data_IF_887384604245
#
_entry.id   IF_887384604245
#
_cell.length_a   1.000
_cell.length_b   1.000
_cell.length_c   1.000
_cell.angle_alpha   90.00
_cell.angle_beta   90.00
_cell.angle_gamma   90.00
#
_symmetry.space_group_name_H-M   'P 1'
#
loop_
_entity.id
_entity.type
_entity.pdbx_description
1 polymer ?
#
# COMPACT_ATOMS: atom_id res chain seq x y z
N UNK A 1 -21.25 21.28 -22.93
CA UNK A 1 -22.65 20.73 -22.68
C UNK A 1 -22.88 20.17 -21.44
N UNK A 2 -23.06 20.55 -20.42
CA UNK A 2 -23.75 19.88 -19.00
C UNK A 2 -24.75 18.57 -19.21
N UNK A 3 -24.48 17.73 -19.39
CA UNK A 3 -25.82 16.59 -19.73
C UNK A 3 -26.47 16.66 -17.94
N UNK A 4 -27.13 17.45 -17.49
CA UNK A 4 -28.20 17.29 -16.60
C UNK A 4 -28.92 15.84 -16.64
N UNK A 5 -28.28 14.90 -15.92
CA UNK A 5 -29.11 13.46 -16.30
C UNK A 5 -30.24 13.53 -15.21
N UNK A 6 -31.11 13.80 -15.64
CA UNK A 6 -32.31 14.17 -14.75
C UNK A 6 -33.26 12.96 -14.32
N UNK A 7 -32.19 11.49 -14.87
CA UNK A 7 -33.17 10.24 -14.05
C UNK A 7 -33.33 10.10 -12.70
N UNK A 8 -31.79 10.45 -12.18
CA UNK A 8 -31.67 9.74 -10.53
C UNK A 8 -31.26 11.34 -9.61
N UNK A 9 -31.58 11.09 -8.80
CA UNK A 9 -31.44 12.23 -7.73
C UNK A 9 -30.13 11.19 -6.76
N UNK A 10 -28.99 12.77 -6.45
CA UNK A 10 -28.28 12.18 -5.51
C UNK A 10 -27.94 13.12 -4.44
N UNK A 11 -27.52 12.30 -3.34
CA UNK A 11 -27.00 12.89 -2.00
C UNK A 11 -26.48 12.47 -1.50
N UNK A 12 -25.55 13.64 -0.59
CA UNK A 12 -24.11 13.21 0.28
C UNK A 12 -24.79 12.92 1.64
N UNK A 13 -24.44 12.05 1.95
CA UNK A 13 -24.85 11.85 3.62
C UNK A 13 -23.45 12.44 4.49
N UNK A 14 -24.31 12.12 5.90
CA UNK A 14 -23.54 13.44 7.02
C UNK A 14 -23.35 11.72 7.66
N UNK A 15 -21.81 11.34 7.73
CA UNK A 15 -21.41 10.03 8.50
C UNK A 15 -21.60 10.33 10.00
N UNK A 16 -21.59 11.23 10.56
CA UNK A 16 -21.81 11.42 11.65
C UNK A 16 -23.19 11.77 12.50
N UNK A 17 -24.33 11.48 11.19
CA UNK A 17 -26.14 11.14 11.95
C UNK A 17 -25.93 9.51 11.67
N UNK A 18 -26.32 8.82 12.99
CA UNK A 18 -27.18 7.65 12.99
C UNK A 18 -27.91 6.96 12.25
N UNK A 19 -28.88 8.02 11.49
CA UNK A 19 -30.15 7.88 10.56
C UNK A 19 -29.14 7.66 9.18
N UNK A 20 -28.54 8.64 8.40
CA UNK A 20 -27.70 8.18 7.74
C UNK A 20 -26.48 7.45 7.27
N UNK A 21 -26.34 6.70 8.72
CA UNK A 21 -25.35 5.74 8.37
C UNK A 21 -26.23 4.55 8.15
N UNK A 22 -27.42 4.51 8.83
CA UNK A 22 -28.24 3.13 9.23
C UNK A 22 -28.91 3.11 7.46
N UNK A 23 -28.92 4.01 7.07
CA UNK A 23 -29.74 4.18 5.72
C UNK A 23 -28.95 3.37 4.92
N UNK A 24 -27.32 3.54 4.25
CA UNK A 24 -26.45 3.24 4.03
C UNK A 24 -26.30 1.80 4.27
N UNK A 25 -26.08 1.38 5.76
CA UNK A 25 -25.91 -0.49 6.22
C UNK A 25 -27.19 -0.90 5.75
N UNK A 26 -28.19 -0.10 5.68
CA UNK A 26 -29.41 -1.27 5.76
C UNK A 26 -29.50 -1.64 3.94
N UNK A 27 -29.09 -0.29 3.05
CA UNK A 27 -28.81 -0.78 1.83
C UNK A 27 -27.69 -1.88 1.52
N UNK A 28 -26.43 -1.28 1.64
CA UNK A 28 -25.49 -2.32 1.83
C UNK A 28 -25.47 -3.68 2.10
N UNK A 29 -25.88 -4.07 3.40
CA UNK A 29 -26.03 -4.81 4.24
C UNK A 29 -26.66 -6.47 2.70
N UNK A 30 -27.55 -6.08 1.67
CA UNK A 30 -28.55 -6.79 0.72
C UNK A 30 -27.55 -7.30 -0.18
N UNK A 31 -26.03 -6.74 -0.02
CA UNK A 31 -25.20 -6.78 -1.23
C UNK A 31 -24.27 -7.56 -0.57
N UNK A 32 -24.68 -8.06 0.98
CA UNK A 32 -23.03 -8.98 1.98
C UNK A 32 -22.20 -7.72 2.24
N UNK A 33 -22.35 -6.61 2.31
CA UNK A 33 -21.35 -5.29 2.51
C UNK A 33 -21.73 -4.66 4.04
N UNK A 34 -20.62 -5.25 4.85
CA UNK A 34 -21.01 -4.17 6.32
C UNK A 34 -20.09 -2.99 6.10
N UNK A 35 -20.96 -1.79 6.23
CA UNK A 35 -20.67 -0.61 5.88
C UNK A 35 -20.21 -0.14 7.46
N UNK A 36 -19.08 0.36 7.89
CA UNK A 36 -18.23 1.23 9.20
C UNK A 36 -18.32 2.45 8.72
N UNK A 37 -19.01 3.82 9.24
CA UNK A 37 -18.40 5.22 8.50
C UNK A 37 -16.97 5.74 9.33
N UNK A 38 -16.35 4.59 9.71
CA UNK A 38 -15.00 5.26 9.79
C UNK A 38 -14.23 4.74 9.12
N UNK A 39 -14.61 3.79 7.99
CA UNK A 39 -13.61 3.43 6.86
C UNK A 39 -14.09 3.53 5.72
N UNK A 40 -14.43 5.01 5.49
CA UNK A 40 -14.68 6.09 4.92
C UNK A 40 -14.80 7.40 4.99
N UNK A 41 -14.49 7.87 4.03
CA UNK A 41 -14.21 9.73 4.30
C UNK A 41 -15.84 10.39 3.83
N UNK A 42 -16.37 9.85 2.69
CA UNK A 42 -17.09 10.65 1.85
C UNK A 42 -18.57 9.23 1.45
N UNK A 43 -19.46 9.80 1.50
CA UNK A 43 -20.89 8.75 0.75
C UNK A 43 -21.58 9.65 0.50
N UNK A 44 -21.68 9.13 -0.88
CA UNK A 44 -22.95 9.45 -1.53
C UNK A 44 -23.94 8.45 -2.01
N UNK A 45 -25.54 9.08 -1.91
CA UNK A 45 -26.38 7.70 -1.97
C UNK A 45 -27.32 8.47 -3.42
N UNK A 46 -27.96 7.33 -4.41
CA UNK A 46 -28.35 7.82 -5.97
C UNK A 46 -30.23 7.39 -5.50
N UNK A 47 -30.93 7.83 -5.85
CA UNK A 47 -32.82 7.63 -5.43
C UNK A 47 -32.97 7.62 -7.04
N UNK A 48 -33.89 7.03 -7.24
CA UNK A 48 -34.81 6.71 -8.59
C UNK A 48 -35.58 8.29 -8.57
N UNK A 49 -36.54 8.16 -9.72
CA UNK A 49 -37.67 9.30 -9.75
C UNK A 49 -38.83 9.20 -8.64
N UNK A 50 -39.20 7.99 -8.47
CA UNK A 50 -40.08 7.15 -6.89
C UNK A 50 -39.47 7.61 -5.74
N UNK A 51 -38.04 8.17 -5.07
CA UNK A 51 -37.77 7.98 -3.83
C UNK A 51 -36.86 6.97 -3.55
N UNK A 52 -37.05 5.52 -4.52
CA UNK A 52 -36.56 4.53 -3.88
C UNK A 52 -34.77 4.81 -3.82
N UNK A 53 -33.74 4.41 -2.82
CA UNK A 53 -32.47 4.33 -3.03
C UNK A 53 -32.35 3.06 -3.64
N UNK A 54 -30.96 3.64 -4.81
CA UNK A 54 -30.82 2.70 -6.04
C UNK A 54 -28.99 2.40 -5.47
N UNK A 55 -28.39 3.32 -5.43
CA UNK A 55 -27.50 3.31 -5.49
C UNK A 55 -26.43 3.60 -4.32
N UNK A 56 -25.43 3.63 -3.89
CA UNK A 56 -24.58 4.28 -3.46
C UNK A 56 -23.35 4.08 -3.70
N UNK A 57 -22.18 4.87 -3.09
CA UNK A 57 -21.12 4.97 -3.57
C UNK A 57 -20.12 5.88 -2.35
N UNK A 58 -18.58 5.43 -1.67
CA UNK A 58 -18.14 5.88 -0.96
C UNK A 58 -16.36 5.99 -1.23
N UNK A 59 -15.78 6.51 -0.91
CA UNK A 59 -14.27 6.78 -0.90
C UNK A 59 -13.50 6.85 0.79
N UNK A 60 -12.24 6.30 0.26
CA UNK A 60 -11.28 6.21 1.94
C UNK A 60 -10.18 7.04 1.12
N UNK A 61 -9.43 8.28 1.22
CA UNK A 61 -8.92 8.63 0.71
C UNK A 61 -9.07 9.04 -0.64
N UNK A 62 -7.94 8.02 -1.88
CA UNK A 62 -8.15 8.03 -3.11
C UNK A 62 -8.78 6.77 -3.69
N UNK A 63 -9.24 5.82 -2.44
CA UNK A 63 -9.60 4.77 -2.77
C UNK A 63 -11.03 4.80 -3.10
N UNK A 64 -12.59 4.07 -4.18
CA UNK A 64 -12.97 4.03 -4.25
C UNK A 64 -14.03 3.00 -3.36
N UNK A 65 -15.19 2.85 -2.58
CA UNK A 65 -15.76 1.73 -1.56
C UNK A 65 -16.62 1.96 -1.77
N UNK A 66 -17.32 0.54 -1.65
CA UNK A 66 -18.64 0.62 -1.51
C UNK A 66 -19.82 1.52 -2.84
N UNK A 67 -18.98 1.09 -3.99
CA UNK A 67 -19.91 1.23 -5.01
C UNK A 67 -20.70 0.13 -5.92
N UNK A 68 -21.95 0.57 -5.23
CA UNK A 68 -23.13 -0.49 -5.45
C UNK A 68 -24.61 0.35 -6.18
N UNK A 69 -24.57 -0.81 -6.97
CA UNK A 69 -26.34 -0.23 -7.79
C UNK A 69 -27.30 -1.62 -7.70
N UNK A 70 -28.49 -1.20 -7.58
CA UNK A 70 -29.69 -2.32 -7.78
C UNK A 70 -29.19 -3.03 -8.75
N UNK A 71 -29.61 -4.31 -8.90
CA UNK A 71 -29.34 -4.78 -9.70
C UNK A 71 -30.50 -4.69 -11.15
N UNK A 72 -31.48 -3.97 -11.29
CA UNK A 72 -32.09 -3.85 -12.12
C UNK A 72 -32.00 -2.19 -12.78
N UNK A 73 -30.72 -1.88 -11.86
CA UNK A 73 -30.44 -0.35 -12.60
C UNK A 73 -28.73 -0.49 -13.12
N UNK A 74 -27.74 -1.27 -13.25
CA UNK A 74 -27.10 -2.04 -13.72
C UNK A 74 -26.11 -1.61 -15.26
N UNK A 75 -27.41 -1.60 -15.98
CA UNK A 75 -27.52 -1.02 -17.42
C UNK A 75 -28.21 0.26 -17.45
N UNK A 76 -28.58 0.86 -16.61
CA UNK A 76 -28.29 2.32 -16.49
C UNK A 76 -26.81 3.42 -16.58
N UNK A 77 -27.37 4.20 -16.72
CA UNK A 77 -26.54 5.61 -15.98
C UNK A 77 -25.39 5.83 -14.26
N UNK A 78 -26.92 4.90 -14.06
CA UNK A 78 -26.80 5.31 -12.35
C UNK A 78 -25.10 4.20 -12.18
N UNK A 79 -24.33 3.83 -12.49
CA UNK A 79 -23.25 3.40 -11.68
C UNK A 79 -22.06 4.64 -12.48
N UNK A 80 -22.00 5.05 -13.65
CA UNK A 80 -21.33 5.92 -13.77
C UNK A 80 -21.56 7.14 -13.41
N UNK A 81 -23.13 7.73 -12.73
CA UNK A 81 -23.41 8.79 -12.51
C UNK A 81 -22.55 8.52 -10.65
N UNK A 82 -22.54 7.18 -10.09
CA UNK A 82 -21.89 7.37 -8.42
C UNK A 82 -20.43 7.21 -8.82
N UNK A 83 -19.85 7.07 -9.91
CA UNK A 83 -18.41 6.85 -9.73
C UNK A 83 -18.11 8.13 -10.32
N UNK A 84 -18.37 8.99 -11.42
CA UNK A 84 -18.03 10.33 -12.08
C UNK A 84 -18.16 11.28 -10.68
N UNK A 85 -19.29 11.14 -9.52
CA UNK A 85 -19.27 12.47 -8.66
C UNK A 85 -18.39 12.25 -8.09
N UNK A 86 -17.99 10.80 -7.21
CA UNK A 86 -16.57 10.39 -6.79
C UNK A 86 -15.28 11.11 -7.08
N UNK A 87 -15.35 10.68 -8.72
CA UNK A 87 -13.63 10.99 -8.90
C UNK A 87 -13.88 12.10 -9.24
N UNK A 88 -14.72 12.77 -9.48
CA UNK A 88 -14.90 14.41 -9.89
C UNK A 88 -14.25 15.17 -8.25
N UNK A 89 -15.21 14.76 -7.47
CA UNK A 89 -14.56 15.63 -5.73
C UNK A 89 -13.06 14.91 -5.66
N UNK A 90 -13.02 13.29 -5.90
CA UNK A 90 -11.29 13.59 -5.41
C UNK A 90 -10.11 13.76 -6.22
N UNK A 91 -10.56 14.06 -7.84
CA UNK A 91 -9.50 15.10 -8.99
C UNK A 91 -9.22 16.53 -8.25
N UNK A 92 -10.64 17.22 -7.31
CA UNK A 92 -10.70 18.45 -6.94
C UNK A 92 -8.60 18.03 -5.69
N UNK A 93 -8.51 17.02 -5.38
CA UNK A 93 -7.35 17.42 -4.12
C UNK A 93 -6.17 15.99 -4.57
N UNK A 94 -6.72 15.06 -5.35
CA UNK A 94 -5.78 13.95 -5.60
C UNK A 94 -5.76 14.09 -6.98
N UNK A 95 -4.32 13.01 -7.80
CA UNK A 95 -4.12 13.30 -9.00
C UNK A 95 -4.41 11.47 -8.95
N UNK A 96 -4.48 10.92 -8.74
CA UNK A 96 -4.79 9.45 -8.72
C UNK A 96 -6.69 8.76 -7.55
N UNK A 97 -6.88 8.01 -8.82
CA UNK A 97 -7.98 7.74 -7.98
C UNK A 97 -8.24 5.82 -8.51
N UNK A 98 -8.19 5.47 -7.45
CA UNK A 98 -8.17 3.50 -7.41
C UNK A 98 -9.40 2.91 -7.19
N UNK A 99 -9.46 1.91 -7.50
CA UNK A 99 -11.14 0.83 -7.25
C UNK A 99 -9.92 -0.41 -7.17
N UNK A 100 -10.39 -1.26 -6.01
CA UNK A 100 -10.03 -2.81 -5.56
C UNK A 100 -11.08 -3.45 -5.80
N UNK A 101 -11.31 -4.47 -6.96
CA UNK A 101 -12.78 -4.97 -6.96
C UNK A 101 -12.25 -6.35 -7.17
N UNK A 102 -13.82 -7.32 -7.42
CA UNK A 102 -13.57 -8.31 -7.90
C UNK A 102 -12.76 -8.70 -9.42
N UNK A 103 -12.31 -9.15 -10.86
CA UNK A 103 -11.61 -9.63 -11.79
C UNK A 103 -13.21 -9.49 -12.76
N UNK A 104 -13.89 -9.96 -12.17
CA UNK A 104 -15.45 -9.94 -13.26
C UNK A 104 -15.99 -8.36 -12.85
N UNK A 105 -15.57 -7.42 -12.43
CA UNK A 105 -16.05 -6.35 -12.46
C UNK A 105 -15.22 -5.22 -13.13
N UNK A 106 -13.42 -5.47 -13.85
CA UNK A 106 -13.16 -4.58 -14.61
C UNK A 106 -13.72 -4.11 -16.01
N UNK A 107 -14.19 -4.82 -16.46
CA UNK A 107 -15.07 -4.54 -18.23
C UNK A 107 -15.89 -3.27 -17.53
N UNK A 108 -16.99 -2.95 -16.21
CA UNK A 108 -17.52 -2.09 -15.86
C UNK A 108 -16.80 -0.75 -15.69
N UNK A 109 -15.18 -0.85 -15.14
CA UNK A 109 -14.59 0.39 -14.75
C UNK A 109 -14.17 1.02 -15.89
N UNK A 110 -13.63 -0.16 -16.92
CA UNK A 110 -13.07 0.48 -17.88
C UNK A 110 -14.01 1.35 -19.12
N UNK A 111 -15.16 0.74 -18.71
CA UNK A 111 -16.62 1.36 -19.84
C UNK A 111 -16.23 2.66 -19.29
N UNK A 112 -15.93 3.12 -18.15
CA UNK A 112 -16.02 4.49 -17.56
C UNK A 112 -14.84 5.10 -17.75
N UNK A 113 -14.19 4.56 -18.14
CA UNK A 113 -12.50 5.23 -18.59
C UNK A 113 -11.16 4.94 -17.47
N UNK A 114 -11.80 3.90 -16.26
CA UNK A 114 -10.26 3.28 -15.20
C UNK A 114 -9.55 2.35 -16.50
N UNK A 115 -8.27 2.39 -15.83
CA UNK A 115 -7.03 1.67 -16.86
C UNK A 115 -7.01 0.33 -15.60
N UNK A 116 -7.19 -0.82 -16.19
CA UNK A 116 -6.45 -1.75 -15.40
C UNK A 116 -5.21 -1.97 -15.07
N UNK A 117 -4.56 -2.01 -13.81
CA UNK A 117 -3.31 -2.03 -13.55
C UNK A 117 -2.83 -3.57 -13.78
N UNK A 118 -3.38 -4.77 -12.44
CA UNK A 118 -3.05 -5.64 -12.05
C UNK A 118 -4.33 -6.87 -11.57
N UNK A 119 -3.92 -8.07 -11.66
CA UNK A 119 -5.15 -8.78 -10.97
C UNK A 119 -4.71 -9.94 -10.53
N UNK A 120 -5.33 -10.05 -9.36
CA UNK A 120 -4.78 -11.32 -8.67
C UNK A 120 -5.90 -12.41 -8.16
N UNK A 121 -6.17 -13.20 -9.46
CA UNK A 121 -7.62 -13.90 -9.61
C UNK A 121 -7.99 -14.64 -8.41
N UNK A 122 -9.00 -15.39 -7.66
CA UNK A 122 -10.34 -14.79 -8.46
C UNK A 122 -10.77 -13.33 -7.70
N UNK A 123 -9.93 -12.87 -6.47
CA UNK A 123 -10.25 -12.03 -5.17
C UNK A 123 -9.78 -10.76 -5.96
N UNK A 124 -9.01 -10.31 -6.60
CA UNK A 124 -8.34 -8.83 -6.66
C UNK A 124 -8.21 -8.77 -7.86
N UNK A 125 -8.36 -7.45 -8.43
CA UNK A 125 -8.20 -6.20 -9.59
C UNK A 125 -7.69 -4.96 -9.09
N UNK A 126 -7.10 -4.22 -9.65
CA UNK A 126 -7.02 -2.77 -9.28
C UNK A 126 -6.97 -2.05 -10.50
N UNK A 127 -7.55 -0.94 -10.44
CA UNK A 127 -7.70 -0.08 -11.78
C UNK A 127 -7.60 1.13 -10.71
N UNK A 128 -7.10 2.62 -11.93
CA UNK A 128 -6.62 3.40 -11.73
C UNK A 128 -7.71 4.23 -13.04
N UNK A 129 -7.87 5.85 -12.05
CA UNK A 129 -8.11 6.46 -13.34
C UNK A 129 -7.72 8.02 -12.73
N UNK A 130 -7.26 9.16 -13.34
CA UNK A 130 -6.93 10.46 -13.28
C UNK A 130 -6.00 11.04 -14.10
N UNK A 131 -5.38 12.11 -13.60
CA UNK A 131 -4.46 12.40 -14.27
C UNK A 131 -3.08 12.46 -14.01
N UNK A 132 -2.93 11.12 -13.59
CA UNK A 132 -1.57 10.61 -13.51
C UNK A 132 -1.89 9.41 -13.76
N UNK A 133 -0.96 8.35 -13.81
CA UNK A 133 -1.49 6.65 -14.06
C UNK A 133 -0.10 6.15 -13.97
N UNK A 134 -0.20 4.47 -13.73
CA UNK A 134 1.44 3.83 -13.47
C UNK A 134 2.25 4.28 -14.75
N UNK A 135 2.09 4.60 -15.93
CA UNK A 135 2.75 5.42 -16.32
C UNK A 135 3.93 5.89 -16.55
N UNK A 136 3.22 7.31 -15.47
CA UNK A 136 4.10 8.30 -15.15
C UNK A 136 5.24 8.05 -14.20
N UNK A 137 4.47 6.73 -13.51
CA UNK A 137 5.36 5.88 -12.51
C UNK A 137 6.58 5.14 -13.48
N UNK A 138 6.37 4.68 -14.39
CA UNK A 138 7.07 4.02 -15.48
C UNK A 138 8.04 5.16 -15.97
N UNK A 139 7.70 6.11 -16.42
CA UNK A 139 8.71 7.25 -17.26
C UNK A 139 9.31 8.16 -15.92
N UNK A 140 9.01 7.95 -14.08
CA UNK A 140 9.54 8.06 -13.16
C UNK A 140 10.98 7.28 -12.84
N UNK A 141 10.89 5.52 -13.39
CA UNK A 141 11.99 4.75 -13.31
C UNK A 141 13.33 5.05 -14.14
N UNK A 142 12.23 5.28 -15.62
CA UNK A 142 13.49 5.02 -16.56
C UNK A 142 14.50 6.49 -16.18
N UNK A 143 13.93 7.19 -15.77
CA UNK A 143 14.44 8.14 -15.81
C UNK A 143 15.90 7.99 -14.86
N UNK A 144 15.50 7.41 -13.43
CA UNK A 144 16.20 7.36 -12.47
C UNK A 144 17.19 5.92 -12.84
N UNK A 145 16.89 5.43 -14.17
CA UNK A 145 17.55 3.87 -14.71
C UNK A 145 18.95 4.41 -14.86
N UNK A 146 19.66 3.18 -14.30
CA UNK A 146 20.98 3.71 -14.27
C UNK A 146 21.14 3.04 -15.59
N UNK A 147 22.38 3.13 -16.93
CA UNK A 147 23.05 2.17 -17.93
C UNK A 147 23.66 1.50 -17.18
N UNK A 148 24.33 0.51 -17.47
CA UNK A 148 24.42 -0.59 -17.14
C UNK A 148 24.45 -1.74 -17.72
N UNK A 149 25.63 -2.43 -17.92
CA UNK A 149 26.34 -3.81 -19.07
C UNK A 149 26.05 -4.82 -18.32
N UNK A 150 25.27 -4.76 -16.68
CA UNK A 150 25.42 -5.87 -16.48
C UNK A 150 24.08 -6.58 -16.18
N UNK A 151 23.96 -7.80 -15.95
CA UNK A 151 22.93 -8.80 -15.74
C UNK A 151 22.63 -9.30 -14.25
N UNK A 152 23.28 -8.42 -13.19
CA UNK A 152 23.69 -8.48 -11.81
C UNK A 152 22.84 -7.10 -11.65
N UNK A 153 21.60 -6.77 -11.55
CA UNK A 153 20.76 -5.73 -10.96
C UNK A 153 19.24 -6.19 -10.37
N UNK A 154 19.38 -6.27 -8.98
CA UNK A 154 19.00 -6.20 -7.58
C UNK A 154 18.14 -4.98 -7.46
N UNK A 155 16.98 -5.37 -6.61
CA UNK A 155 15.67 -4.96 -6.36
C UNK A 155 15.59 -5.19 -4.58
N UNK A 156 15.21 -4.39 -3.71
CA UNK A 156 15.04 -4.41 -2.38
C UNK A 156 13.64 -3.52 -2.35
N UNK A 157 12.72 -3.91 -1.24
CA UNK A 157 12.03 -2.97 -0.98
C UNK A 157 12.12 -2.74 0.63
N UNK A 158 11.96 -1.82 0.97
CA UNK A 158 12.14 -1.23 2.73
C UNK A 158 11.21 -0.34 2.75
N UNK A 159 10.50 -0.53 4.36
CA UNK A 159 9.37 0.41 4.78
C UNK A 159 10.27 1.07 6.09
N UNK A 160 11.05 0.71 7.14
CA UNK A 160 12.49 1.14 7.92
C UNK A 160 11.70 2.61 8.64
N UNK A 161 10.51 1.57 9.45
CA UNK A 161 10.10 2.68 10.53
C UNK A 161 9.97 2.19 11.70
N UNK A 162 11.64 2.27 12.53
CA UNK A 162 12.52 3.24 12.01
C UNK A 162 13.52 2.68 11.35
N UNK A 163 14.12 2.99 10.71
CA UNK A 163 15.48 2.28 9.83
C UNK A 163 16.53 1.56 10.96
N UNK A 164 16.80 0.49 11.04
CA UNK A 164 17.78 -0.19 12.06
C UNK A 164 18.46 -0.91 11.32
N UNK A 165 19.83 -1.23 12.60
CA UNK A 165 20.89 -2.03 11.89
C UNK A 165 20.69 -3.31 10.98
N UNK A 166 19.75 -4.22 11.94
CA UNK A 166 19.07 -5.15 10.77
C UNK A 166 18.71 -4.69 9.03
N UNK A 167 18.09 -4.00 9.27
CA UNK A 167 17.50 -3.19 7.60
C UNK A 167 18.88 -2.79 6.89
N UNK A 168 20.13 -1.82 7.51
CA UNK A 168 21.73 -2.01 7.34
C UNK A 168 21.86 -2.81 6.31
N UNK A 169 22.13 -4.01 7.42
CA UNK A 169 22.74 -5.53 7.10
C UNK A 169 22.18 -5.92 6.03
N UNK A 170 20.58 -6.16 5.94
CA UNK A 170 19.78 -6.48 4.70
C UNK A 170 20.92 -5.83 3.28
N UNK A 171 20.47 -4.58 3.57
CA UNK A 171 20.96 -3.80 2.76
C UNK A 171 22.55 -3.49 2.04
N UNK A 172 23.55 -4.00 3.03
CA UNK A 172 24.57 -4.13 2.87
C UNK A 172 24.72 -5.55 2.34
N UNK A 173 24.38 -6.12 2.87
CA UNK A 173 24.42 -8.07 2.21
C UNK A 173 23.71 -7.71 0.33
N UNK A 174 22.84 -7.48 0.28
CA UNK A 174 22.30 -6.83 -1.41
C UNK A 174 23.12 -6.23 -2.12
N UNK A 175 23.52 -5.17 -1.52
CA UNK A 175 24.60 -4.65 -2.55
C UNK A 175 26.22 -4.90 -2.77
N UNK A 176 26.20 -5.82 -1.65
CA UNK A 176 27.66 -6.67 -1.56
C UNK A 176 27.65 -7.88 -3.07
N UNK A 177 26.38 -8.12 -3.52
CA UNK A 177 26.43 -9.28 -4.39
C UNK A 177 25.43 -8.97 -5.58
N UNK A 178 25.45 -7.42 -5.23
CA UNK A 178 24.66 -7.11 -6.70
C UNK A 178 25.66 -5.96 -7.21
N UNK A 179 25.71 -5.91 -8.39
CA UNK A 179 26.34 -4.70 -9.01
C UNK A 179 25.46 -3.21 -9.21
N UNK A 180 24.23 -3.34 -9.31
CA UNK A 180 22.99 -2.40 -9.07
C UNK A 180 22.36 -2.95 -8.07
N UNK A 181 21.98 -2.16 -7.06
CA UNK A 181 20.52 -2.23 -6.36
C UNK A 181 19.45 -1.50 -6.48
N UNK A 182 18.60 -1.07 -6.57
CA UNK A 182 17.75 -0.32 -6.80
C UNK A 182 16.92 -0.78 -5.27
N UNK A 183 17.17 0.08 -4.46
CA UNK A 183 16.29 0.34 -2.98
C UNK A 183 15.05 1.10 -2.90
N UNK A 184 13.79 0.25 -2.97
CA UNK A 184 12.59 1.58 -2.79
C UNK A 184 12.11 1.45 -1.51
N UNK A 185 11.65 2.68 -1.41
CA UNK A 185 11.31 3.37 -0.07
C UNK A 185 10.03 3.71 -0.16
N UNK A 186 9.31 2.58 0.63
CA UNK A 186 7.14 2.64 0.73
C UNK A 186 6.98 4.21 1.35
N UNK A 187 6.38 4.59 0.39
CA UNK A 187 5.58 5.91 0.74
C UNK A 187 4.60 5.19 1.66
N UNK A 188 4.50 5.05 2.64
CA UNK A 188 3.31 4.55 3.27
C UNK A 188 3.27 5.80 4.55
N UNK A 189 1.89 6.68 4.55
CA UNK A 189 1.66 7.38 5.62
C UNK A 189 1.11 7.04 6.91
N UNK A 190 0.77 5.91 7.30
CA UNK A 190 0.33 5.22 8.44
C UNK A 190 1.59 5.27 9.37
N UNK A 191 2.88 4.88 8.68
CA UNK A 191 3.88 4.56 9.64
C UNK A 191 4.52 5.77 10.21
N UNK A 192 4.76 5.53 11.98
CA UNK A 192 4.86 6.20 13.00
C UNK A 192 5.94 7.60 12.82
N UNK A 193 7.23 6.77 11.86
CA UNK A 193 7.99 8.05 11.32
C UNK A 193 7.71 7.87 9.72
N UNK A 194 7.44 9.37 9.10
CA UNK A 194 6.96 9.99 8.05
C UNK A 194 8.00 9.71 7.10
N UNK A 195 7.69 9.62 6.01
CA UNK A 195 8.70 9.03 4.44
C UNK A 195 9.57 9.89 4.87
N UNK A 196 9.89 11.25 4.73
CA UNK A 196 11.22 12.12 4.83
C UNK A 196 11.92 11.84 5.42
N UNK A 197 11.37 11.44 6.99
CA UNK A 197 13.00 11.39 7.55
C UNK A 197 13.26 9.80 7.67
N UNK A 198 12.15 8.96 7.21
CA UNK A 198 12.82 7.71 6.57
C UNK A 198 14.16 7.56 5.70
N UNK A 199 13.52 8.41 4.67
CA UNK A 199 14.38 8.80 3.49
C UNK A 199 15.92 9.34 3.97
N UNK A 200 15.91 10.26 4.90
CA UNK A 200 17.12 10.72 5.09
C UNK A 200 17.86 9.51 6.02
N UNK A 201 17.20 9.14 7.10
CA UNK A 201 17.81 7.92 7.95
C UNK A 201 18.55 7.06 7.09
N UNK A 202 17.80 6.67 5.69
CA UNK A 202 18.24 5.42 5.20
C UNK A 202 19.57 6.35 4.20
N UNK A 203 19.32 7.18 3.48
CA UNK A 203 19.93 7.65 2.69
C UNK A 203 21.58 8.31 3.84
N UNK A 204 21.72 8.82 4.50
CA UNK A 204 22.34 8.78 5.52
C UNK A 204 23.59 7.60 6.05
N UNK A 205 22.77 6.38 6.27
CA UNK A 205 23.03 5.41 6.46
C UNK A 205 23.95 4.21 5.83
N UNK A 206 22.88 4.36 4.33
CA UNK A 206 23.85 3.91 3.40
C UNK A 206 24.70 4.99 2.18
N UNK A 207 25.23 6.04 2.94
CA UNK A 207 26.14 6.95 2.26
C UNK A 207 27.30 6.12 1.85
N UNK A 208 27.61 4.94 2.49
CA UNK A 208 28.81 4.41 1.83
C UNK A 208 28.95 3.36 0.68
N UNK A 209 27.66 3.09 -0.15
CA UNK A 209 27.11 1.93 -0.36
C UNK A 209 27.31 2.97 -2.20
N UNK A 210 27.97 2.65 -2.81
CA UNK A 210 27.79 3.62 -4.11
C UNK A 210 27.25 3.14 -5.44
N UNK A 211 26.75 1.58 -5.40
CA UNK A 211 26.35 0.71 -6.12
C UNK A 211 24.49 0.94 -5.79
N UNK A 212 24.21 1.44 -4.19
CA UNK A 212 23.06 1.66 -4.14
C UNK A 212 22.10 2.71 -4.79
N UNK A 213 20.78 2.58 -5.70
CA UNK A 213 19.74 4.20 -6.06
C UNK A 213 18.78 4.06 -5.34
N UNK A 214 18.49 4.48 -4.09
CA UNK A 214 16.78 4.82 -3.51
C UNK A 214 16.08 5.34 -4.75
N UNK A 215 14.98 4.78 -4.43
CA UNK A 215 13.92 4.89 -5.56
C UNK A 215 12.55 4.97 -4.81
N UNK A 216 11.81 5.80 -5.14
CA UNK A 216 10.38 6.27 -4.04
C UNK A 216 9.52 5.47 -4.73
N UNK A 217 8.96 4.40 -3.77
CA UNK A 217 7.81 3.63 -3.94
C UNK A 217 6.49 4.42 -4.35
N UNK A 218 6.01 5.15 -4.58
CA UNK A 218 5.14 5.87 -5.43
C UNK A 218 3.70 5.02 -4.79
N UNK A 219 2.65 5.26 -4.98
CA UNK A 219 1.22 4.53 -5.26
C UNK A 219 1.42 2.85 -5.36
N UNK A 220 2.65 2.76 -5.96
CA UNK A 220 2.53 1.16 -6.59
C UNK A 220 3.30 0.52 -6.17
N UNK A 221 3.60 1.04 -5.23
CA UNK A 221 4.85 0.23 -4.23
C UNK A 221 4.43 0.36 -2.55
N UNK A 222 3.95 -0.63 -2.21
CA UNK A 222 2.76 -0.48 -0.83
C UNK A 222 3.19 -1.36 -0.58
N UNK A 223 2.30 -1.13 0.89
CA UNK A 223 2.67 -2.69 2.29
C UNK A 223 1.30 -2.97 2.00
N UNK A 224 1.06 -4.29 1.29
CA UNK A 224 -0.25 -5.17 1.14
C UNK A 224 -1.44 -5.31 2.13
N UNK A 225 -1.03 -4.44 3.16
CA UNK A 225 -1.92 -4.23 4.45
C UNK A 225 -3.42 -2.22 4.28
N UNK A 226 -2.78 -2.47 3.12
CA UNK A 226 -3.67 -1.11 2.61
C UNK A 226 -4.41 -1.64 1.45
N UNK A 227 -4.26 -2.58 0.39
CA UNK A 227 -5.35 -3.27 0.14
C UNK A 227 -6.96 -3.28 0.94
N UNK A 228 -7.92 -2.52 0.42
CA UNK A 228 -9.62 -2.76 1.15
C UNK A 228 -9.85 -4.47 0.68
N UNK A 229 -10.47 -5.04 1.98
CA UNK A 229 -10.72 -6.24 1.61
C UNK A 229 -12.69 -6.16 2.13
N UNK A 230 -12.79 -5.34 2.49
CA UNK A 230 -14.75 -4.95 2.67
C UNK A 230 -15.35 -5.81 2.03
N UNK A 231 -15.12 -6.12 0.36
CA UNK A 231 -15.64 -7.00 -0.84
C UNK A 231 -15.69 -8.45 -0.29
N UNK A 232 -14.79 -8.82 0.43
CA UNK A 232 -14.11 -10.28 0.52
C UNK A 232 -14.29 -11.11 1.67
N UNK A 233 -15.88 -10.66 2.60
CA UNK A 233 -16.22 -11.24 3.96
C UNK A 233 -16.48 -12.60 4.12
N UNK A 234 -16.85 -13.57 3.47
CA UNK A 234 -17.03 -14.76 3.22
C UNK A 234 -15.48 -15.78 2.56
N UNK A 235 -14.49 -14.81 2.17
CA UNK A 235 -13.53 -15.62 2.20
C UNK A 235 -12.45 -15.81 3.43
N UNK A 236 -11.57 -16.69 3.22
CA UNK A 236 -10.81 -16.87 4.56
C UNK A 236 -9.30 -15.88 4.34
N UNK A 237 -9.18 -15.53 5.71
CA UNK A 237 -8.39 -14.36 5.85
C UNK A 237 -7.16 -14.71 5.57
N UNK A 238 -6.58 -15.59 5.48
CA UNK A 238 -5.63 -16.15 4.66
C UNK A 238 -5.24 -16.26 3.51
N UNK A 239 -6.14 -16.49 2.56
CA UNK A 239 -6.40 -16.32 1.17
C UNK A 239 -6.90 -15.05 0.95
N UNK A 240 -7.29 -14.05 1.55
CA UNK A 240 -7.26 -12.16 1.47
C UNK A 240 -5.66 -11.74 1.71
N UNK A 241 -5.21 -12.21 2.44
CA UNK A 241 -3.63 -12.07 2.53
C UNK A 241 -2.73 -12.37 1.47
N UNK A 242 -3.17 -13.72 0.77
CA UNK A 242 -1.97 -14.12 -0.02
C UNK A 242 -2.38 -13.45 -1.10
N UNK A 243 -3.43 -12.96 -1.71
CA UNK A 243 -3.91 -12.47 -2.81
C UNK A 243 -3.87 -11.36 -2.85
N UNK A 244 -4.00 -10.02 -1.56
CA UNK A 244 -3.09 -9.25 -1.63
C UNK A 244 -2.19 -9.15 -2.09
N UNK A 245 -0.99 -10.19 -1.62
CA UNK A 245 0.49 -10.23 -1.68
C UNK A 245 0.51 -10.05 -3.26
N UNK A 246 0.05 -11.44 -3.87
CA UNK A 246 0.16 -11.70 -5.37
C UNK A 246 -0.02 -10.39 -6.19
N UNK A 247 -0.81 -9.50 -5.87
CA UNK A 247 -1.45 -8.45 -6.67
C UNK A 247 -0.35 -7.32 -6.86
N UNK A 248 0.47 -6.97 -5.26
CA UNK A 248 1.00 -5.99 -5.02
C UNK A 248 2.63 -6.70 -6.31
N UNK A 249 2.57 -7.88 -6.02
CA UNK A 249 4.34 -8.59 -6.48
C UNK A 249 4.02 -8.69 -7.65
N UNK A 250 2.43 -8.67 -8.52
CA UNK A 250 2.55 -8.80 -9.74
C UNK A 250 2.16 -7.30 -10.60
N UNK A 251 2.12 -6.17 -9.73
CA UNK A 251 2.04 -4.93 -10.37
C UNK A 251 3.90 -4.64 -10.27
N UNK A 252 4.95 -5.45 -9.22
CA UNK A 252 5.91 -5.14 -9.41
C UNK A 252 6.81 -5.64 -10.66
N UNK A 253 6.47 -7.11 -10.79
CA UNK A 253 6.68 -7.99 -11.93
C UNK A 253 6.24 -7.29 -13.03
N UNK A 254 5.36 -6.54 -13.17
CA UNK A 254 4.78 -6.39 -14.77
C UNK A 254 5.42 -5.10 -15.22
N UNK A 255 5.58 -4.19 -14.00
CA UNK A 255 5.83 -2.99 -14.34
C UNK A 255 7.47 -2.10 -14.00
N UNK A 256 7.80 -2.83 -12.66
CA UNK A 256 9.25 -2.33 -12.15
C UNK A 256 10.39 -3.36 -12.66
N UNK A 257 9.70 -4.55 -12.95
CA UNK A 257 11.12 -5.35 -13.39
C UNK A 257 11.27 -5.24 -14.74
N UNK A 258 10.46 -5.38 -15.45
CA UNK A 258 11.19 -4.82 -17.25
C UNK A 258 11.99 -3.38 -17.28
N UNK A 259 11.02 -2.22 -16.52
CA UNK A 259 11.51 -0.54 -16.52
C UNK A 259 13.36 -0.96 -15.74
N UNK A 260 13.67 -1.63 -15.09
CA UNK A 260 14.66 -1.25 -14.12
C UNK A 260 15.40 -2.47 -14.82
N UNK A 261 14.77 -3.24 -15.80
CA UNK A 261 15.87 -4.68 -15.77
C UNK A 261 16.14 -5.85 -14.74
N UNK A 262 15.61 -5.64 -13.56
CA UNK A 262 15.67 -6.04 -12.29
C UNK A 262 15.92 -8.12 -12.61
N UNK A 263 16.46 -8.45 -12.24
CA UNK A 263 17.36 -10.13 -12.28
C UNK A 263 17.30 -10.64 -11.02
N UNK A 264 17.31 -9.66 -9.81
CA UNK A 264 17.09 -10.13 -8.33
C UNK A 264 16.73 -9.32 -7.51
N UNK A 265 16.03 -10.49 -6.62
CA UNK A 265 14.68 -9.52 -6.02
C UNK A 265 15.36 -10.07 -4.06
N UNK A 266 16.05 -9.57 -3.62
CA UNK A 266 16.51 -9.88 -1.90
C UNK A 266 15.20 -9.37 -0.77
N UNK A 267 14.61 -10.36 -0.12
CA UNK A 267 14.10 -10.40 1.04
C UNK A 267 14.37 -10.72 2.15
N UNK A 268 14.33 -10.25 3.38
CA UNK A 268 14.52 -10.36 5.06
C UNK A 268 13.77 -11.75 5.13
N UNK A 269 14.38 -12.84 5.78
CA UNK A 269 13.41 -13.65 6.19
C UNK A 269 12.29 -13.86 7.32
N UNK A 270 10.88 -13.99 7.27
CA UNK A 270 10.05 -13.60 8.32
C UNK A 270 9.60 -14.77 8.90
N UNK A 271 9.57 -14.95 10.22
CA UNK A 271 9.25 -16.39 10.88
C UNK A 271 8.28 -15.63 11.95
N UNK A 272 7.79 -14.33 11.97
CA UNK A 272 6.69 -13.87 12.82
C UNK A 272 5.75 -13.28 12.87
N UNK A 273 6.10 -12.29 11.20
CA UNK A 273 4.88 -12.08 10.68
C UNK A 273 3.96 -12.70 9.60
N UNK A 274 2.65 -13.13 9.66
CA UNK A 274 1.77 -13.32 8.49
C UNK A 274 1.55 -13.35 7.46
N UNK A 275 1.22 -11.86 7.43
CA UNK A 275 1.97 -10.53 6.08
C UNK A 275 2.94 -10.87 5.71
N UNK A 276 4.08 -10.70 5.95
CA UNK A 276 5.51 -10.52 5.63
C UNK A 276 5.87 -12.01 4.88
N UNK A 277 5.13 -13.46 5.48
CA UNK A 277 5.21 -14.45 5.43
C UNK A 277 4.53 -14.86 3.23
N UNK A 278 3.51 -14.16 3.70
CA UNK A 278 2.59 -13.99 2.39
C UNK A 278 2.93 -13.60 1.49
N UNK A 279 3.58 -12.37 1.43
CA UNK A 279 4.59 -11.97 0.87
C UNK A 279 5.74 -12.44 -0.01
N UNK A 280 6.64 -13.03 0.84
CA UNK A 280 7.72 -13.94 0.69
C UNK A 280 6.92 -15.27 0.26
N UNK A 281 5.98 -15.58 0.09
CA UNK A 281 5.39 -16.78 -0.67
C UNK A 281 5.31 -15.71 -2.20
N UNK A 282 4.07 -15.63 -2.22
CA UNK A 282 3.88 -15.08 -3.54
C UNK A 282 5.27 -13.96 -4.75
N UNK A 283 6.46 -13.56 -3.74
CA UNK A 283 7.37 -13.65 -4.49
C UNK A 283 7.87 -14.31 -5.17
N UNK A 284 8.66 -15.99 -4.14
CA UNK A 284 9.04 -16.85 -4.83
C UNK A 284 8.49 -17.94 -5.79
N UNK A 285 6.62 -17.53 -5.62
CA UNK A 285 5.70 -18.02 -6.78
C UNK A 285 5.56 -17.08 -7.79
N UNK A 286 5.75 -15.69 -7.90
CA UNK A 286 5.79 -14.79 -9.36
C UNK A 286 6.64 -14.74 -9.84
N UNK A 287 7.81 -13.69 -8.61
CA UNK A 287 9.09 -13.62 -9.92
C UNK A 287 10.00 -14.27 -10.81
N UNK A 288 9.85 -15.49 -10.59
CA UNK A 288 11.01 -16.27 -11.32
C UNK A 288 10.01 -16.88 -12.33
N UNK A 289 8.52 -16.91 -12.47
CA UNK A 289 8.11 -16.36 -13.88
C UNK A 289 8.48 -15.35 -14.98
N UNK A 290 9.09 -14.39 -14.74
CA UNK A 290 9.45 -13.09 -14.71
C UNK A 290 11.27 -12.82 -14.79
N UNK A 291 11.56 -14.04 -14.76
CA UNK A 291 12.91 -13.93 -14.56
C UNK A 291 13.88 -13.36 -14.09
N UNK A 292 13.40 -13.01 -12.42
CA UNK A 292 13.81 -12.70 -11.62
C UNK A 292 14.06 -13.64 -10.20
N UNK A 293 15.38 -13.79 -9.70
CA UNK A 293 15.55 -14.82 -8.33
C UNK A 293 15.40 -14.11 -7.85
N UNK A 294 14.75 -14.92 -6.46
CA UNK A 294 14.39 -14.62 -5.26
C UNK A 294 15.43 -14.81 -4.15
N UNK A 295 16.31 -13.69 -3.29
CA UNK A 295 16.89 -14.11 -2.51
C UNK A 295 16.55 -13.96 -0.83
N UNK A 296 16.25 -14.77 -0.31
CA UNK A 296 15.91 -14.70 1.29
C UNK A 296 17.79 -14.60 1.76
N UNK A 297 17.46 -13.43 2.53
CA UNK A 297 18.64 -13.38 3.86
C UNK A 297 18.29 -13.04 4.98
N UNK A 298 18.82 -14.45 5.32
CA UNK A 298 18.75 -14.65 6.99
C UNK A 298 19.30 -13.56 7.86
N UNK A 299 18.36 -12.61 8.78
CA UNK A 299 18.24 -12.02 9.73
C UNK A 299 19.10 -12.32 10.53
N UNK A 300 20.72 -11.42 10.96
CA UNK A 300 20.86 -11.60 11.88
C UNK A 300 20.32 -11.23 13.31
N UNK A 301 20.73 -12.42 14.30
CA UNK A 301 20.15 -12.18 15.93
C UNK A 301 21.83 -11.49 16.17
N UNK A 302 20.92 -10.58 17.38
CA UNK A 302 22.15 -9.72 18.26
C UNK A 302 22.03 -10.22 19.26
N UNK A 303 21.85 -11.42 19.51
CA UNK A 303 22.13 -12.49 20.79
C UNK A 303 20.89 -13.19 21.23
N UNK A 304 20.44 -13.88 22.54
CA UNK A 304 19.52 -15.19 22.42
C UNK A 304 19.05 -14.02 24.20
N UNK A 305 17.65 -14.47 23.61
CA UNK A 305 16.53 -14.01 24.54
C UNK A 305 16.20 -15.68 25.33
N UNK A 306 16.78 -16.51 26.65
CA UNK A 306 16.87 -17.63 26.52
C UNK A 306 17.36 -18.20 25.26
N UNK A 307 16.39 -19.56 24.97
CA UNK A 307 16.93 -20.21 24.19
C UNK A 307 16.07 -19.49 22.55
N UNK A 308 15.53 -18.69 22.43
CA UNK A 308 15.36 -17.44 21.32
C UNK A 308 16.16 -16.61 20.46
N UNK A 309 16.17 -16.68 19.24
CA UNK A 309 17.43 -16.01 19.07
C UNK A 309 16.69 -13.92 18.92
N UNK A 310 17.14 -13.52 19.56
CA UNK A 310 16.99 -12.01 19.70
C UNK A 310 16.95 -11.16 18.63
N UNK A 311 16.04 -11.10 17.41
CA UNK A 311 16.59 -9.78 16.58
C UNK A 311 16.00 -8.45 16.69
N UNK A 312 16.82 -7.42 16.61
CA UNK A 312 16.30 -6.21 16.35
C UNK A 312 14.89 -5.85 15.19
N UNK A 313 13.84 -5.69 15.69
CA UNK A 313 12.88 -4.83 15.19
C UNK A 313 12.21 -3.59 15.27
N UNK A 314 11.84 -2.59 14.21
CA UNK A 314 11.61 -1.42 14.11
C UNK A 314 10.13 -1.57 15.34
N UNK A 315 9.66 -2.49 15.22
CA UNK A 315 8.72 -2.32 16.59
C UNK A 315 9.58 -2.60 18.02
N UNK A 316 10.42 -2.79 18.63
CA UNK A 316 10.97 -2.90 19.40
C UNK A 316 11.99 -1.72 19.95
N UNK A 317 12.27 -0.77 18.92
CA UNK A 317 12.49 1.05 18.50
C UNK A 317 11.38 1.32 19.04
N UNK A 318 10.47 1.05 18.57
CA UNK A 318 9.43 1.91 18.91
C UNK A 318 8.20 1.75 20.54
N UNK A 319 8.89 0.40 20.45
CA UNK A 319 8.32 -0.13 22.03
C UNK A 319 9.03 0.85 22.94
N UNK A 320 10.39 0.84 22.81
CA UNK A 320 11.63 1.64 23.73
C UNK A 320 11.25 3.12 23.84
N UNK A 321 10.72 3.71 23.05
CA UNK A 321 10.16 5.06 22.96
C UNK A 321 8.95 5.03 23.78
N UNK A 322 7.89 4.06 23.44
CA UNK A 322 6.55 4.62 24.14
C UNK A 322 6.98 4.13 25.82
N UNK A 323 8.23 3.22 26.24
CA UNK A 323 8.45 3.22 27.67
C UNK A 323 10.01 4.32 28.08
N UNK A 324 9.91 5.30 27.25
CA UNK A 324 10.89 6.01 27.41
C UNK A 324 12.19 5.41 27.44
N UNK A 325 12.57 4.19 27.41
CA UNK A 325 13.59 3.85 27.31
C UNK A 325 14.39 3.54 25.74
N UNK A 326 14.78 4.73 25.22
CA UNK A 326 15.33 5.15 23.87
C UNK A 326 16.68 4.19 24.18
N UNK A 327 17.33 4.61 25.03
CA UNK A 327 18.66 3.76 25.57
C UNK A 327 19.07 2.44 25.44
N UNK A 328 18.06 1.65 25.34
CA UNK A 328 18.34 0.36 25.72
C UNK A 328 18.38 -0.51 24.27
N UNK A 329 18.32 0.68 23.24
CA UNK A 329 17.74 0.26 21.91
C UNK A 329 19.18 1.03 20.82
N UNK A 330 19.80 2.04 21.70
CA UNK A 330 20.85 2.50 21.00
C UNK A 330 21.72 1.89 20.05
N UNK A 331 22.56 1.29 20.63
CA UNK A 331 23.42 -0.08 19.78
C UNK A 331 22.84 -0.66 19.09
N UNK A 332 21.71 -0.71 18.60
CA UNK A 332 21.29 -1.04 17.85
C UNK A 332 20.23 -0.78 16.35
N UNK A 333 20.63 1.04 16.16
CA UNK A 333 20.46 1.46 15.78
C UNK A 333 21.78 1.64 14.90
N UNK A 334 21.80 2.40 13.58
CA UNK A 334 22.36 2.89 13.16
C UNK A 334 22.64 4.33 13.17
N UNK A 335 24.09 5.12 12.78
CA UNK A 335 24.31 6.58 13.63
C UNK A 335 23.43 7.41 13.11
N UNK A 336 22.95 7.55 12.02
CA UNK A 336 21.69 8.57 11.18
C UNK A 336 20.59 8.23 12.22
N UNK A 337 20.43 7.24 12.53
CA UNK A 337 19.00 6.65 13.39
C UNK A 337 19.03 7.09 14.60
N UNK A 338 20.30 6.77 15.23
CA UNK A 338 20.81 7.11 17.09
C UNK A 338 20.73 8.57 17.18
N UNK A 339 21.53 9.08 16.24
CA UNK A 339 21.90 10.63 15.92
C UNK A 339 20.27 11.75 15.82
N UNK A 340 19.46 11.06 15.70
CA UNK A 340 18.01 11.87 15.10
C UNK A 340 17.09 11.41 16.33
N UNK A 341 17.02 10.73 16.57
CA UNK A 341 16.43 9.99 18.31
C UNK A 341 16.92 10.50 19.39
N UNK A 342 17.91 10.84 19.68
CA UNK A 342 18.81 11.72 20.93
C UNK A 342 18.43 13.32 20.79
N UNK A 343 18.24 13.75 18.90
CA UNK A 343 17.93 14.90 19.01
C UNK A 343 17.06 15.71 19.42
N UNK A 344 16.36 16.48 19.13
CA UNK A 344 15.39 17.62 19.68
C UNK A 344 14.71 17.63 17.84
N UNK A 345 15.00 17.06 16.78
CA UNK A 345 13.99 16.78 15.57
C UNK A 345 13.07 15.52 16.33
N UNK A 346 13.42 14.33 16.76
CA UNK A 346 12.40 13.87 17.09
C UNK A 346 11.27 13.65 17.92
N UNK A 347 11.11 15.07 18.61
CA UNK A 347 10.59 15.42 19.88
C UNK A 347 9.09 15.04 19.26
N UNK A 348 8.62 15.20 17.84
CA UNK A 348 7.29 15.16 17.76
C UNK A 348 6.88 13.84 17.25
N UNK A 349 7.55 13.11 16.42
CA UNK A 349 7.59 11.35 16.30
C UNK A 349 7.56 10.77 17.60
N UNK A 350 8.46 11.15 18.24
CA UNK A 350 7.96 10.52 19.84
C UNK A 350 7.25 10.85 20.86
N UNK A 351 6.51 11.67 20.87
CA UNK A 351 5.29 11.88 21.11
C UNK A 351 3.95 11.14 20.60
N UNK A 352 4.09 11.31 19.18
CA UNK A 352 3.03 10.36 19.19
C UNK A 352 2.91 9.24 18.95
N UNK A 353 4.65 8.59 18.89
CA UNK A 353 4.65 6.97 19.26
C UNK A 353 3.80 6.30 20.70
N UNK A 354 4.11 7.51 21.37
CA UNK A 354 3.82 7.55 22.95
C UNK A 354 2.08 7.55 23.08
N UNK A 355 1.48 8.32 22.15
CA UNK A 355 -0.07 8.43 22.51
C UNK A 355 -0.41 7.48 21.18
N UNK A 356 -0.04 6.44 20.82
CA UNK A 356 -0.29 5.54 19.74
C UNK A 356 -0.34 4.32 20.50
N UNK A 357 -1.55 3.27 20.35
CA UNK A 357 -1.69 1.68 20.90
C UNK A 357 -1.38 1.16 19.76
N UNK A 358 -0.94 1.44 18.19
CA UNK A 358 -1.11 0.96 17.11
C UNK A 358 0.34 0.08 17.21
N UNK A 359 0.60 -1.40 16.29
CA UNK A 359 1.73 -1.45 15.92
C UNK A 359 2.70 -0.92 14.82
N UNK A 360 1.61 -0.14 13.65
CA UNK A 360 2.75 0.47 12.68
C UNK A 360 2.59 2.13 12.80
#
# INVERSE_FOLDING_TARGET
>A
MIFENTDFRQEVLDLHSPYDVKLVQSFLKKYNFDFLSEDVDYTMILYNLNGNLIGTGSHKGKILKYVVVEQQYRESSAFAQIVTHLTDILLQHEKYVFVFTLPANIVIFEGIGFKHIASAPPLFSVLEFGYKSITDYVDYLLRIQRDTHTDNIAAMVVNCNPFTNGHLFLIEKAASESELLYLFVVEEEHSAFPFDIRWKLIENGIAHLKNVVMVKGGEYIVSGSIFPSYFLKNEEISLVSQKQAELDVNIFANYVVPTLQIKKRYIGTENLCKTTAAYNKAMHEILPKHNVEVIEIKRKAIGMCGDVPNFISASKVRQAIRENNIMSVIEFLPESTANFLLSNDSWEIRQKIKKSDSRH
#
